data_IF_451430945536
#
_entry.id   IF_451430945536
#
_cell.length_a   1.000
_cell.length_b   1.000
_cell.length_c   1.000
_cell.angle_alpha   90.00
_cell.angle_beta   90.00
_cell.angle_gamma   90.00
#
_symmetry.space_group_name_H-M   'P 1'
#
loop_
_entity.id
_entity.type
_entity.pdbx_description
1 polymer ?
#
# COMPACT_ATOMS: atom_id res chain seq x y z
N UNK A 1 -1.94 10.12 8.94
CA UNK A 1 -2.52 8.23 8.54
C UNK A 1 -4.33 8.26 8.07
N UNK A 2 -4.25 7.54 7.06
CA UNK A 2 -5.24 7.36 6.24
C UNK A 2 -5.78 6.07 6.87
N UNK A 3 -6.28 5.55 7.87
CA UNK A 3 -6.86 4.45 8.76
C UNK A 3 -7.57 3.60 7.61
N UNK A 4 -8.23 4.15 6.25
CA UNK A 4 -9.54 3.28 5.53
C UNK A 4 -9.09 3.64 4.38
N UNK A 5 -8.32 2.85 3.51
CA UNK A 5 -8.50 3.59 1.63
C UNK A 5 -9.75 3.01 1.26
N UNK A 6 -10.39 1.85 1.64
CA UNK A 6 -11.57 1.71 0.64
C UNK A 6 -12.73 1.39 1.50
N UNK A 7 -13.43 2.53 1.97
CA UNK A 7 -14.49 1.96 2.98
C UNK A 7 -15.57 1.04 2.45
N UNK A 8 -15.90 1.06 1.60
CA UNK A 8 -16.87 0.25 1.19
C UNK A 8 -16.72 -0.68 0.60
N UNK A 9 -14.94 -1.58 0.34
CA UNK A 9 -14.47 -2.57 0.88
C UNK A 9 -14.83 -3.58 1.69
N UNK A 10 -14.37 -2.43 2.56
CA UNK A 10 -13.84 -2.64 4.36
C UNK A 10 -15.53 -3.68 4.81
N UNK A 11 -16.47 -2.48 4.46
CA UNK A 11 -18.20 -2.90 4.93
C UNK A 11 -18.55 -3.96 3.86
N UNK A 12 -18.37 -4.02 2.66
CA UNK A 12 -18.77 -5.15 2.01
C UNK A 12 -18.18 -6.59 1.78
N UNK A 13 -16.85 -6.64 2.56
CA UNK A 13 -15.52 -8.09 2.57
C UNK A 13 -15.36 -8.03 1.34
N UNK A 14 -15.27 -7.24 0.47
CA UNK A 14 -14.71 -7.02 -0.87
C UNK A 14 -13.35 -5.99 -1.14
N UNK A 15 -12.44 -6.70 -1.69
CA UNK A 15 -11.41 -6.13 -2.72
C UNK A 15 -11.79 -4.75 -2.99
N UNK A 16 -12.92 -4.44 -3.83
CA UNK A 16 -13.41 -3.47 -4.75
C UNK A 16 -14.33 -2.63 -3.91
N UNK A 17 -14.60 -1.26 -4.40
CA UNK A 17 -15.21 -0.04 -4.26
C UNK A 17 -16.83 -0.49 -4.63
N UNK A 18 -17.84 0.27 -4.23
CA UNK A 18 -18.95 0.31 -4.96
C UNK A 18 -18.90 -0.03 -6.28
N UNK A 19 -18.53 0.69 -7.36
CA UNK A 19 -18.34 0.69 -8.33
C UNK A 19 -17.59 -0.42 -9.36
N UNK A 20 -16.96 -1.49 -8.28
CA UNK A 20 -17.01 -3.00 -8.82
C UNK A 20 -15.08 -2.38 -9.20
N UNK A 21 -14.56 -1.32 -8.45
CA UNK A 21 -13.16 -0.95 -9.24
C UNK A 21 -12.41 -1.30 -7.89
N UNK A 22 -11.32 -1.76 -8.28
CA UNK A 22 -9.72 -2.24 -7.56
C UNK A 22 -9.22 -0.88 -7.90
N UNK A 23 -8.84 -0.01 -6.14
CA UNK A 23 -8.27 0.85 -6.25
C UNK A 23 -7.02 1.09 -6.61
N UNK A 24 -6.12 -0.46 -6.32
CA UNK A 24 -4.61 -0.44 -6.00
C UNK A 24 -4.69 -0.49 -7.62
N UNK A 25 -5.15 -0.03 -8.44
CA UNK A 25 -5.33 -0.30 -10.05
C UNK A 25 -5.84 1.02 -10.33
N UNK A 26 -6.10 2.29 -10.14
CA UNK A 26 -6.88 3.22 -10.74
C UNK A 26 -5.59 4.04 -10.84
N UNK A 27 -4.36 4.43 -10.11
CA UNK A 27 -3.75 5.49 -10.12
C UNK A 27 -3.05 5.58 -11.70
N UNK A 28 -2.36 6.89 -12.02
CA UNK A 28 -1.93 7.14 -13.23
C UNK A 28 -0.64 6.81 -13.41
N UNK A 29 0.06 5.69 -13.22
CA UNK A 29 0.92 4.89 -13.57
C UNK A 29 1.26 4.62 -15.12
N UNK A 30 2.33 4.36 -15.58
CA UNK A 30 2.60 4.39 -17.35
C UNK A 30 2.11 2.91 -17.39
N UNK A 31 2.47 1.76 -16.55
CA UNK A 31 1.95 0.29 -16.79
C UNK A 31 0.47 0.08 -16.08
N UNK A 32 -0.62 1.44 -16.58
CA UNK A 32 -1.85 0.92 -16.41
C UNK A 32 -2.92 0.89 -17.16
N UNK A 33 -3.88 -0.12 -17.15
CA UNK A 33 -5.03 -0.57 -18.08
C UNK A 33 -6.10 -0.13 -17.77
N UNK A 34 -6.78 0.50 -18.90
CA UNK A 34 -8.16 0.66 -18.74
C UNK A 34 -8.90 -0.74 -18.82
N UNK A 35 -9.92 -0.70 -18.07
CA UNK A 35 -10.34 -2.09 -17.85
C UNK A 35 -11.66 -1.78 -16.73
N UNK A 36 -13.12 -2.22 -16.61
CA UNK A 36 -13.78 -1.81 -16.09
C UNK A 36 -13.55 -2.57 -14.39
N UNK A 37 -12.73 -3.28 -14.36
CA UNK A 37 -12.06 -3.93 -12.76
C UNK A 37 -11.23 -2.87 -12.32
N UNK A 38 -10.40 -2.29 -13.42
CA UNK A 38 -9.38 -1.38 -13.15
C UNK A 38 -9.48 0.79 -13.24
N UNK A 39 -10.97 0.59 -13.80
CA UNK A 39 -11.33 1.95 -14.08
C UNK A 39 -11.05 2.44 -15.49
N UNK A 40 -11.81 2.75 -16.48
CA UNK A 40 -11.52 3.55 -17.66
C UNK A 40 -11.16 4.20 -17.71
N UNK A 41 -10.71 5.22 -16.66
CA UNK A 41 -9.81 6.30 -16.39
C UNK A 41 -8.75 6.11 -15.57
N UNK A 42 -8.01 6.68 -15.72
CA UNK A 42 -6.76 7.19 -14.18
C UNK A 42 -7.63 7.82 -13.44
N UNK A 43 -7.82 7.68 -12.31
CA UNK A 43 -8.38 8.59 -11.11
C UNK A 43 -10.07 8.37 -11.43
N UNK A 44 -10.55 7.45 -11.84
CA UNK A 44 -12.21 7.48 -12.06
C UNK A 44 -12.22 7.37 -10.85
N UNK A 45 -11.66 7.20 -9.18
CA UNK A 45 -12.51 6.47 -8.49
C UNK A 45 -12.46 7.91 -7.13
N UNK A 46 -12.98 8.15 -6.79
CA UNK A 46 -13.10 9.18 -5.72
C UNK A 46 -11.73 9.09 -4.38
N UNK A 47 -11.91 7.77 -4.00
CA UNK A 47 -11.06 7.14 -3.33
C UNK A 47 -9.47 7.19 -3.50
N UNK A 48 -8.99 7.21 -4.67
CA UNK A 48 -7.98 6.91 -5.33
C UNK A 48 -7.40 8.03 -5.98
N UNK A 49 -8.47 9.27 -6.13
CA UNK A 49 -8.19 10.81 -5.99
C UNK A 49 -7.98 11.48 -4.91
N UNK A 50 -8.74 10.94 -3.50
CA UNK A 50 -8.46 11.32 -2.25
C UNK A 50 -6.76 10.90 -1.96
N UNK A 51 -6.47 9.84 -2.17
CA UNK A 51 -5.01 9.12 -1.75
C UNK A 51 -4.03 10.59 -2.59
N UNK A 52 -4.20 10.38 -4.01
CA UNK A 52 -3.34 11.21 -4.50
C UNK A 52 -3.28 12.55 -4.07
N UNK A 53 -4.53 13.44 -3.39
CA UNK A 53 -4.50 14.67 -3.19
C UNK A 53 -4.12 15.08 -1.95
N UNK A 54 -4.20 13.94 -0.93
CA UNK A 54 -3.17 13.66 0.37
C UNK A 54 -1.72 13.41 0.01
N UNK A 55 -1.33 12.91 -1.16
CA UNK A 55 0.04 12.96 -1.38
C UNK A 55 0.43 14.25 -1.64
N UNK A 56 0.28 14.67 -2.89
CA UNK A 56 0.46 16.14 -3.22
C UNK A 56 0.42 17.18 -1.90
N UNK A 57 -0.70 17.26 -1.59
CA UNK A 57 -0.78 18.17 0.03
C UNK A 57 0.14 17.98 0.85
N UNK A 58 0.82 16.87 1.37
CA UNK A 58 1.55 17.01 2.29
C UNK A 58 2.43 16.13 2.31
N UNK A 59 3.20 16.19 0.23
CA UNK A 59 4.41 15.46 -0.05
C UNK A 59 5.25 14.27 0.72
N UNK A 60 4.57 13.27 1.06
CA UNK A 60 5.51 12.38 2.03
C UNK A 60 6.52 12.09 1.72
N UNK A 61 7.61 11.76 2.24
CA UNK A 61 9.03 10.92 2.32
C UNK A 61 9.00 9.98 2.13
N UNK A 62 7.95 9.28 2.67
CA UNK A 62 8.00 7.65 2.79
C UNK A 62 6.73 7.48 2.45
N UNK A 63 5.68 6.09 1.98
CA UNK A 63 4.48 5.85 2.01
C UNK A 63 4.77 4.49 2.43
N UNK A 64 3.56 4.16 3.38
CA UNK A 64 3.64 2.65 4.30
C UNK A 64 2.15 2.43 3.91
N UNK A 65 2.08 1.19 2.84
CA UNK A 65 0.56 0.55 2.26
C UNK A 65 0.66 -0.74 2.95
N UNK A 66 -0.95 -1.20 3.86
CA UNK A 66 -1.18 -2.31 4.62
C UNK A 66 -2.03 -2.77 3.60
N UNK A 67 -1.57 -4.14 3.24
CA UNK A 67 -2.58 -5.07 2.26
C UNK A 67 -2.29 -6.50 3.00
N UNK A 68 -2.94 -7.12 2.29
CA UNK A 68 -3.24 -8.92 2.49
C UNK A 68 -3.00 -9.84 1.36
N UNK A 69 -3.13 -10.90 1.24
CA UNK A 69 -2.52 -11.75 2.13
C UNK A 69 -0.86 -12.48 1.90
N UNK A 70 -0.04 -11.52 0.92
CA UNK A 70 1.21 -12.00 0.79
C UNK A 70 1.98 -12.56 2.16
N UNK A 71 2.17 -12.15 3.10
CA UNK A 71 2.73 -12.34 3.85
C UNK A 71 4.49 -12.14 3.68
N UNK A 72 4.61 -10.90 3.10
CA UNK A 72 6.15 -10.18 2.85
C UNK A 72 5.95 -8.83 3.07
N UNK A 73 7.31 -8.19 2.99
CA UNK A 73 7.32 -6.56 3.05
C UNK A 73 7.86 -6.68 1.49
N UNK A 74 6.60 -6.04 0.90
CA UNK A 74 7.01 -5.43 -1.35
C UNK A 74 7.73 -4.21 -0.76
N UNK A 75 8.16 -3.53 -1.93
CA UNK A 75 8.56 -2.10 -2.80
C UNK A 75 8.44 -1.69 -3.84
N UNK A 76 8.54 -0.61 -3.86
CA UNK A 76 8.79 0.37 -5.06
C UNK A 76 9.26 1.35 -4.92
N UNK A 77 9.88 1.57 -6.03
CA UNK A 77 10.98 3.03 -6.57
C UNK A 77 12.12 2.98 -5.35
N UNK A 78 12.58 3.97 -4.39
CA UNK A 78 13.89 3.05 -3.96
C UNK A 78 13.84 3.29 -2.50
N UNK A 79 12.77 2.07 -2.35
CA UNK A 79 12.23 1.80 -1.32
C UNK A 79 13.26 0.25 -0.52
N UNK A 80 14.00 0.03 -1.04
CA UNK A 80 14.79 -1.38 -0.35
C UNK A 80 15.48 -1.46 1.04
N UNK A 81 16.06 -0.10 1.11
CA UNK A 81 16.99 0.03 2.32
C UNK A 81 15.55 -0.28 3.34
N UNK A 82 14.39 0.74 3.32
CA UNK A 82 13.27 0.92 4.26
C UNK A 82 12.64 -0.38 3.92
N UNK A 83 12.53 -1.09 3.15
CA UNK A 83 11.99 -2.58 3.13
C UNK A 83 12.71 -3.35 4.08
N UNK A 84 13.90 -3.56 3.94
CA UNK A 84 15.00 -4.33 4.58
C UNK A 84 14.89 -3.76 6.87
N UNK A 85 15.30 -2.79 6.80
CA UNK A 85 14.62 -1.97 7.99
C UNK A 85 13.56 -2.73 8.57
N UNK A 86 12.38 -1.85 8.20
CA UNK A 86 10.93 -3.22 8.42
C UNK A 86 10.70 -4.28 8.56
N UNK A 87 11.80 -4.95 7.86
CA UNK A 87 11.33 -6.62 7.75
C UNK A 87 12.50 -7.22 9.45
N UNK A 88 13.53 -6.56 9.31
CA UNK A 88 14.38 -6.57 10.63
C UNK A 88 13.60 -6.54 11.75
N UNK A 89 12.29 -6.08 11.80
CA UNK A 89 11.46 -5.33 12.94
C UNK A 89 10.60 -6.39 12.94
N UNK A 90 10.23 -7.44 11.76
CA UNK A 90 8.78 -8.26 12.25
C UNK A 90 9.51 -9.36 11.51
N UNK A 91 9.07 -10.37 11.36
CA UNK A 91 8.71 -12.07 10.74
C UNK A 91 8.08 -11.46 8.98
N UNK A 92 8.22 -10.97 8.66
CA UNK A 92 8.04 -10.85 7.54
C UNK A 92 8.82 -11.06 6.06
N UNK A 93 9.84 -11.93 5.40
CA UNK A 93 10.62 -11.36 4.69
C UNK A 93 10.66 -10.29 3.77
N UNK A 94 11.61 -9.68 3.16
CA UNK A 94 11.50 -8.90 1.87
C UNK A 94 11.33 -10.13 1.12
N UNK A 95 10.00 -9.45 -0.29
CA UNK A 95 10.00 -9.79 -1.44
C UNK A 95 9.41 -8.66 -2.49
N UNK A 96 10.62 -8.41 -3.65
CA UNK A 96 9.92 -7.59 -4.57
C UNK A 96 9.15 -8.33 -5.38
N UNK A 97 7.64 -8.36 -5.14
CA UNK A 97 6.77 -8.74 -6.29
C UNK A 97 6.87 -7.97 -7.68
N UNK A 98 6.95 -6.89 -7.83
CA UNK A 98 7.01 -5.87 -9.00
C UNK A 98 5.73 -4.98 -9.12
N UNK A 99 5.70 -4.25 -9.66
CA UNK A 99 5.08 -2.76 -9.98
C UNK A 99 3.68 -3.55 -10.83
N UNK A 100 2.65 -4.01 -9.96
CA UNK A 100 1.10 -4.11 -10.90
C UNK A 100 0.76 -2.90 -11.53
N UNK A 101 -0.17 -3.33 -12.39
CA UNK A 101 -0.54 -2.24 -13.36
C UNK A 101 -1.62 -0.93 -12.71
N UNK A 102 -0.99 0.10 -12.59
CA UNK A 102 -1.91 0.98 -11.94
C UNK A 102 -2.17 0.98 -10.78
N UNK A 103 -0.96 0.51 -9.68
CA UNK A 103 -1.21 -0.14 -8.75
C UNK A 103 -0.51 1.75 -7.61
N UNK A 104 -0.74 1.87 -6.24
CA UNK A 104 -0.47 2.97 -5.65
C UNK A 104 1.07 2.87 -5.86
N UNK A 105 1.85 1.65 -5.58
CA UNK A 105 3.31 1.46 -5.99
C UNK A 105 4.26 1.63 -7.11
N UNK A 106 3.54 1.69 -7.92
CA UNK A 106 4.38 1.72 -9.44
C UNK A 106 3.77 3.26 -10.11
N UNK A 107 2.38 4.08 -9.23
CA UNK A 107 2.28 5.79 -9.35
C UNK A 107 3.24 6.28 -8.29
N UNK A 108 3.35 6.09 -6.85
CA UNK A 108 3.84 6.43 -5.58
C UNK A 108 6.07 6.18 -6.07
N UNK A 109 6.21 5.15 -6.43
CA UNK A 109 7.68 4.17 -6.34
C UNK A 109 8.23 4.88 -7.84
N UNK A 110 7.42 4.60 -8.86
CA UNK A 110 7.93 4.57 -10.13
C UNK A 110 8.01 6.12 -10.90
N UNK A 111 6.43 6.50 -10.69
CA UNK A 111 6.16 7.95 -11.46
C UNK A 111 6.93 8.89 -10.73
N UNK A 112 6.95 8.94 -9.12
CA UNK A 112 6.70 10.11 -8.12
C UNK A 112 8.19 10.09 -7.38
N UNK A 113 9.10 8.78 -7.69
CA UNK A 113 10.10 8.70 -6.76
C UNK A 113 10.25 8.61 -5.25
N UNK A 114 8.87 8.52 -4.60
CA UNK A 114 8.42 8.39 -3.39
C UNK A 114 8.83 6.56 -2.85
N UNK A 115 9.42 6.66 -1.76
CA UNK A 115 9.35 5.37 -1.49
C UNK A 115 8.62 5.00 -0.90
N UNK A 116 8.23 3.70 -1.22
CA UNK A 116 6.78 2.95 -0.88
C UNK A 116 6.93 1.18 -0.41
N UNK A 117 6.90 1.05 0.56
CA UNK A 117 6.43 -0.56 1.08
C UNK A 117 5.20 -0.96 1.15
N UNK A 118 4.52 -1.93 0.42
CA UNK A 118 3.25 -2.59 0.68
C UNK A 118 3.40 -4.01 1.82
N UNK A 119 3.16 -3.74 3.29
CA UNK A 119 3.26 -4.37 4.12
C UNK A 119 2.26 -5.25 4.15
N UNK A 120 2.62 -6.54 3.35
CA UNK A 120 1.59 -7.81 2.96
C UNK A 120 1.69 -8.59 4.13
N UNK A 121 0.63 -8.45 5.33
CA UNK A 121 0.11 -8.95 5.82
C UNK A 121 -0.14 -10.60 5.65
N UNK A 122 -0.04 -12.14 6.58
CA UNK A 122 -0.94 -13.23 6.61
C UNK A 122 -1.97 -13.11 5.92
N UNK A 123 -2.42 -13.92 5.38
CA UNK A 123 -4.38 -14.01 5.20
C UNK A 123 -4.82 -14.87 6.08
N UNK A 124 -4.33 -15.27 7.12
CA UNK A 124 -5.32 -15.79 8.29
C UNK A 124 -5.21 -15.15 9.92
N UNK A 125 -4.82 -13.73 9.68
CA UNK A 125 -5.26 -13.07 11.21
C UNK A 125 -6.65 -12.73 11.61
N UNK A 126 -7.28 -13.07 10.87
CA UNK A 126 -9.01 -13.16 11.50
C UNK A 126 -9.19 -13.91 12.80
N UNK A 127 -8.21 -14.83 13.24
CA UNK A 127 -7.74 -15.46 14.48
C UNK A 127 -7.24 -14.94 15.63
N UNK A 128 -6.48 -13.60 15.30
CA UNK A 128 -5.41 -12.82 15.79
C UNK A 128 -6.00 -11.91 16.98
N UNK A 129 -5.83 -11.80 18.43
CA UNK A 129 -5.77 -10.71 19.00
C UNK A 129 -5.42 -9.52 18.42
N UNK A 130 -6.15 -8.01 18.73
CA UNK A 130 -5.54 -7.16 18.50
C UNK A 130 -3.97 -6.51 19.00
N UNK A 131 -3.79 -7.18 20.20
CA UNK A 131 -2.56 -6.79 21.00
C UNK A 131 -1.72 -7.67 20.55
N UNK A 132 -1.84 -8.90 20.43
CA UNK A 132 -0.98 -9.79 19.25
C UNK A 132 -0.57 -9.18 18.04
N UNK A 133 -1.61 -8.68 17.15
CA UNK A 133 -1.20 -7.99 16.24
C UNK A 133 -0.42 -7.10 16.22
N UNK A 134 -0.32 -6.08 17.38
CA UNK A 134 0.26 -4.77 17.85
C UNK A 134 1.45 -5.05 18.23
N UNK A 135 1.86 -6.03 19.22
CA UNK A 135 3.02 -6.83 19.70
C UNK A 135 4.07 -7.47 18.36
N UNK A 136 3.51 -7.81 17.49
CA UNK A 136 3.98 -8.35 16.37
C UNK A 136 4.26 -7.77 14.95
N UNK A 137 3.78 -6.33 15.00
CA UNK A 137 4.05 -6.14 13.89
C UNK A 137 4.39 -4.21 14.16
N UNK A 138 3.95 -3.44 15.33
CA UNK A 138 4.03 -2.40 15.69
C UNK A 138 5.84 -1.89 15.61
N UNK A 139 6.38 -2.61 16.23
CA UNK A 139 8.40 -2.91 16.14
C UNK A 139 8.64 -2.29 14.90
N UNK A 140 8.10 -2.74 13.63
CA UNK A 140 8.04 -2.29 11.77
C UNK A 140 7.91 -1.30 11.40
N UNK A 141 6.42 -1.18 11.81
CA UNK A 141 5.53 -0.15 11.38
C UNK A 141 6.77 1.74 12.26
N UNK A 142 6.83 1.39 13.36
CA UNK A 142 7.65 2.22 14.09
C UNK A 142 8.95 2.69 13.95
N UNK A 143 9.61 1.53 13.48
CA UNK A 143 11.41 1.36 12.57
C UNK A 143 10.95 2.21 11.55
N UNK A 144 9.86 2.12 10.04
CA UNK A 144 9.30 3.12 9.00
C UNK A 144 8.88 4.52 9.34
N UNK A 145 8.17 4.56 10.39
CA UNK A 145 8.00 5.54 10.65
C UNK A 145 9.65 6.56 11.37
N UNK A 146 10.27 6.16 11.70
CA UNK A 146 12.03 6.13 12.25
C UNK A 146 12.55 6.32 11.48
N UNK A 147 12.50 6.11 9.72
CA UNK A 147 13.76 5.64 8.77
C UNK A 147 14.14 7.54 8.68
N UNK A 148 14.63 7.58 8.18
CA UNK A 148 15.62 8.88 7.99
C UNK A 148 14.79 9.50 6.62
N UNK A 149 14.43 10.60 7.23
CA UNK A 149 13.82 11.63 5.84
C UNK A 149 14.85 11.70 4.82
N UNK A 150 15.04 11.68 3.82
CA UNK A 150 16.31 12.17 2.61
C UNK A 150 16.09 14.38 3.02
#
# INVERSE_FOLDING_TARGET
>A
MLPVANPDGLIAETRFNTHGVDLNRNFPAANRQNTARFGLAELSEPEAVVIKDLMDKYEPDVIISIHQPLNCIDYDGPAEDLARVVAENCDLPVRKLGAMPGSLGSYSGLVRGIPIITFELPGDLGRVSRDELWERYSPALLAAIAYPAK
#
